data_IF_721947338015
#
_entry.id   IF_721947338015
#
_cell.length_a   1.000
_cell.length_b   1.000
_cell.length_c   1.000
_cell.angle_alpha   90.00
_cell.angle_beta   90.00
_cell.angle_gamma   90.00
#
_symmetry.space_group_name_H-M   'P 1'
#
loop_
_entity.id
_entity.type
_entity.pdbx_description
1 polymer ?
#
# COMPACT_ATOMS: atom_id res chain seq x y z
N UNK A 1 6.79 5.77 17.19
CA UNK A 1 5.60 6.23 16.80
C UNK A 1 4.79 5.09 15.76
N UNK A 2 3.49 4.86 16.23
CA UNK A 2 2.28 4.73 15.48
C UNK A 2 1.24 5.25 14.67
N UNK A 3 1.08 5.40 12.89
CA UNK A 3 -0.14 5.98 12.25
C UNK A 3 -0.59 4.90 12.00
N UNK A 4 -2.07 4.95 11.70
CA UNK A 4 -3.03 4.54 11.16
C UNK A 4 -4.07 5.56 10.29
N UNK A 5 -3.84 4.93 9.04
CA UNK A 5 -4.56 5.26 7.61
C UNK A 5 -6.44 4.83 7.88
N UNK A 6 -7.16 5.50 7.69
CA UNK A 6 -8.14 4.99 7.33
C UNK A 6 -8.77 6.25 6.33
N UNK A 7 -9.86 5.82 5.33
CA UNK A 7 -10.82 6.44 4.49
C UNK A 7 -12.17 5.77 4.04
N UNK A 8 -13.46 6.56 4.36
CA UNK A 8 -14.65 5.53 3.56
C UNK A 8 -14.60 6.04 2.17
N UNK A 9 -13.35 6.55 1.60
CA UNK A 9 -14.05 6.36 -0.27
C UNK A 9 -12.56 5.32 -0.95
N UNK A 10 -11.57 5.53 -0.18
CA UNK A 10 -10.77 4.61 -0.76
C UNK A 10 -10.35 3.21 0.02
N UNK A 11 -9.99 2.34 -1.15
CA UNK A 11 -9.76 1.16 -0.92
C UNK A 11 -8.37 0.58 0.02
N UNK A 12 -8.23 -0.09 0.89
CA UNK A 12 -6.93 -0.81 1.69
C UNK A 12 -5.67 -0.73 0.92
N UNK A 13 -6.09 -1.43 -0.64
CA UNK A 13 -4.89 -1.25 -1.58
C UNK A 13 -4.43 0.28 -2.31
N UNK A 14 -5.11 1.28 -2.03
CA UNK A 14 -4.96 2.13 -2.67
C UNK A 14 -4.40 3.25 -1.13
N UNK A 15 -5.07 2.92 -0.18
CA UNK A 15 -4.26 3.62 0.97
C UNK A 15 -3.10 3.19 1.18
N UNK A 16 -2.82 2.04 0.97
CA UNK A 16 -1.22 0.92 0.93
C UNK A 16 -0.13 1.89 0.05
N UNK A 17 -0.77 1.70 -1.17
CA UNK A 17 0.16 2.32 -2.21
C UNK A 17 0.18 4.43 -1.81
N UNK A 18 -0.17 4.39 -1.51
CA UNK A 18 -0.25 5.92 -1.27
C UNK A 18 0.49 6.25 -0.24
N UNK A 19 0.22 5.33 1.10
CA UNK A 19 1.14 5.28 2.03
C UNK A 19 2.85 4.62 2.11
N UNK A 20 2.68 3.63 0.56
CA UNK A 20 4.16 3.33 0.87
C UNK A 20 4.79 4.62 -0.42
N UNK A 21 4.38 5.16 -1.52
CA UNK A 21 5.03 5.67 -2.21
C UNK A 21 5.17 7.45 -1.97
N UNK A 22 4.14 8.35 -1.41
CA UNK A 22 4.35 9.54 -0.90
C UNK A 22 4.49 9.42 0.56
N UNK A 23 3.75 8.86 1.44
CA UNK A 23 3.46 9.14 3.32
C UNK A 23 5.05 9.36 3.52
N UNK A 24 5.19 7.52 3.62
CA UNK A 24 6.47 7.08 3.72
C UNK A 24 7.85 7.90 3.79
N UNK A 25 7.63 8.15 2.66
CA UNK A 25 9.15 9.47 1.83
C UNK A 25 8.67 10.83 2.29
N UNK A 26 7.25 11.37 2.99
CA UNK A 26 7.56 12.43 3.16
C UNK A 26 7.85 12.74 4.60
N UNK A 27 7.73 11.53 5.51
CA UNK A 27 7.47 11.20 7.11
C UNK A 27 9.14 11.43 7.39
N UNK A 28 9.92 10.56 6.86
CA UNK A 28 11.33 10.17 6.45
C UNK A 28 12.23 11.50 5.81
N UNK A 29 11.94 12.27 5.41
CA UNK A 29 12.14 14.07 5.48
C UNK A 29 12.43 14.70 6.65
N UNK A 30 11.09 14.30 7.65
CA UNK A 30 11.26 14.80 8.98
C UNK A 30 12.43 14.67 9.69
N UNK A 31 13.11 16.00 10.14
CA UNK A 31 14.00 16.21 10.98
C UNK A 31 13.89 15.27 12.54
N UNK A 32 14.81 14.60 12.81
CA UNK A 32 14.72 13.62 13.78
C UNK A 32 13.78 12.15 13.27
N UNK A 33 13.11 12.26 12.57
CA UNK A 33 12.78 10.60 11.58
C UNK A 33 14.41 9.71 11.12
N UNK A 34 14.19 8.50 12.16
CA UNK A 34 15.19 7.63 11.77
C UNK A 34 14.83 6.58 10.37
N UNK A 35 13.96 6.24 10.48
CA UNK A 35 13.43 4.82 9.77
C UNK A 35 11.61 4.92 9.84
N UNK A 36 11.00 4.69 8.84
CA UNK A 36 9.93 4.86 8.53
C UNK A 36 9.49 3.11 7.86
N UNK A 37 8.69 2.54 8.30
CA UNK A 37 7.62 1.48 7.89
C UNK A 37 6.96 1.42 7.80
N UNK A 38 6.06 0.75 6.81
CA UNK A 38 4.57 1.00 6.02
C UNK A 38 4.09 -0.48 6.59
N UNK A 39 3.05 -0.99 7.26
CA UNK A 39 2.66 -2.44 7.72
C UNK A 39 0.97 -1.96 7.38
N UNK A 40 0.75 -3.54 7.05
CA UNK A 40 -0.64 -3.50 5.95
C UNK A 40 -0.77 -4.76 4.98
N UNK A 41 -2.21 -5.09 5.57
CA UNK A 41 -2.74 -5.67 3.91
C UNK A 41 -2.78 -4.59 3.05
N UNK A 42 -3.41 -5.22 1.51
CA UNK A 42 -2.38 -5.97 0.75
C UNK A 42 -1.66 -5.20 -0.51
N UNK A 43 -0.71 -5.35 -0.64
CA UNK A 43 -0.28 -4.73 -2.12
C UNK A 43 -1.45 -5.37 -3.07
N UNK A 44 -1.92 -4.36 -4.23
CA UNK A 44 -2.40 -4.28 -5.07
C UNK A 44 -1.80 -5.46 -5.97
N UNK A 45 -2.18 -7.01 -5.54
CA UNK A 45 -1.74 -8.03 -6.47
C UNK A 45 -1.97 -7.90 -7.89
N UNK A 46 -1.30 -8.04 -8.95
CA UNK A 46 -1.32 -7.81 -10.53
C UNK A 46 -1.81 -9.68 -10.68
N UNK A 47 -2.86 -10.17 -10.72
CA UNK A 47 -3.71 -11.17 -10.70
C UNK A 47 -3.56 -11.73 -12.44
N UNK A 48 -2.85 -12.12 -12.91
CA UNK A 48 -2.91 -12.12 -14.23
C UNK A 48 -3.94 -14.14 -14.51
N UNK A 49 -4.96 -13.75 -14.57
CA UNK A 49 -6.28 -15.00 -14.98
C UNK A 49 -5.50 -15.17 -16.11
N UNK A 50 -5.00 -16.71 -16.23
CA UNK A 50 -4.69 -17.36 -17.54
C UNK A 50 -5.46 -18.60 -17.63
N UNK A 51 -6.77 -18.60 -19.02
CA UNK A 51 -7.73 -19.15 -19.18
C UNK A 51 -7.08 -19.95 -19.97
N UNK A 52 -7.57 -21.22 -19.63
CA UNK A 52 -6.58 -22.36 -20.59
C UNK A 52 -7.69 -22.66 -22.01
N UNK A 53 -7.43 -22.28 -22.84
CA UNK A 53 -8.16 -22.22 -23.60
C UNK A 53 -9.01 -23.95 -24.26
N UNK A 54 -9.67 -25.13 -23.69
CA UNK A 54 -9.42 -25.89 -23.51
C UNK A 54 -10.39 -26.91 -22.27
N UNK A 55 -11.34 -26.19 -21.21
CA UNK A 55 -12.43 -26.24 -21.03
C UNK A 55 -13.67 -26.62 -21.56
N UNK A 56 -13.68 -27.72 -21.96
CA UNK A 56 -14.82 -28.10 -22.75
C UNK A 56 -16.20 -27.90 -21.45
#
# INVERSE_FOLDING_TARGET
MILTLTSDSWSQGELYDFASTQLAQTIAQIDGVGDVDVGGSSLPAVRIGFKPAGAV
#
